data_IF_276828958541
#
_entry.id   IF_276828958541
#
_cell.length_a   1.000
_cell.length_b   1.000
_cell.length_c   1.000
_cell.angle_alpha   90.00
_cell.angle_beta   90.00
_cell.angle_gamma   90.00
#
_symmetry.space_group_name_H-M   'P 1'
#
loop_
_entity.id
_entity.type
_entity.pdbx_description
1 polymer ?
#
# COMPACT_ATOMS: atom_id res chain seq x y z
N UNK A 1 15.69 -22.49 -10.36
CA UNK A 1 14.99 -22.40 -9.02
C UNK A 1 14.37 -23.72 -8.48
N UNK A 2 14.40 -24.30 -7.47
CA UNK A 2 13.41 -25.21 -6.83
C UNK A 2 13.31 -24.49 -5.74
N UNK A 3 11.92 -23.74 -5.49
CA UNK A 3 10.87 -23.04 -4.73
C UNK A 3 10.54 -23.57 -3.88
N UNK A 4 10.42 -24.79 -3.64
CA UNK A 4 9.99 -26.14 -2.71
C UNK A 4 11.06 -26.12 -1.52
N UNK A 5 12.59 -26.22 -1.96
CA UNK A 5 13.67 -26.65 -1.37
C UNK A 5 13.81 -25.27 -0.64
N UNK A 6 13.83 -24.68 -1.47
CA UNK A 6 13.72 -22.53 -0.70
C UNK A 6 13.03 -22.36 0.37
N UNK A 7 11.66 -22.95 -0.40
CA UNK A 7 10.35 -21.97 1.08
C UNK A 7 10.99 -23.75 2.12
N UNK A 8 11.00 -24.83 2.03
CA UNK A 8 11.39 -26.15 3.18
C UNK A 8 12.64 -25.44 4.17
N UNK A 9 13.39 -24.95 3.32
CA UNK A 9 14.70 -24.76 4.19
C UNK A 9 14.26 -23.08 5.09
N UNK A 10 13.06 -22.61 4.44
CA UNK A 10 12.77 -20.96 4.83
C UNK A 10 11.96 -21.57 6.00
N UNK A 11 10.98 -22.32 6.33
CA UNK A 11 10.24 -22.68 7.04
C UNK A 11 10.91 -23.32 8.28
N UNK A 12 11.89 -24.25 8.00
CA UNK A 12 12.71 -24.50 8.98
C UNK A 12 13.42 -22.91 10.10
N UNK A 13 13.89 -22.57 9.40
CA UNK A 13 14.22 -21.40 9.99
C UNK A 13 13.60 -20.42 10.41
N UNK A 14 12.34 -20.39 10.36
CA UNK A 14 11.41 -19.62 10.68
C UNK A 14 9.89 -20.23 11.00
N UNK A 15 10.03 -21.46 11.97
CA UNK A 15 8.60 -22.02 12.38
C UNK A 15 7.81 -21.35 12.85
N UNK A 16 6.33 -21.20 12.25
CA UNK A 16 4.74 -20.17 12.45
C UNK A 16 4.73 -18.99 12.07
N UNK A 17 5.68 -18.58 10.92
CA UNK A 17 5.61 -17.34 10.46
C UNK A 17 4.69 -17.79 9.12
N UNK A 18 3.34 -18.14 9.15
CA UNK A 18 2.73 -18.48 8.07
C UNK A 18 2.64 -17.15 6.84
N UNK A 19 2.35 -15.92 7.47
CA UNK A 19 2.26 -14.67 6.53
C UNK A 19 3.57 -14.66 6.04
N UNK A 20 4.60 -14.48 6.44
CA UNK A 20 5.85 -14.53 5.89
C UNK A 20 6.14 -15.43 4.82
N UNK A 21 6.04 -16.75 4.94
CA UNK A 21 6.24 -17.77 4.11
C UNK A 21 5.33 -17.74 3.45
N UNK A 22 3.91 -17.42 3.28
CA UNK A 22 3.30 -17.41 2.22
C UNK A 22 3.59 -16.27 1.13
N UNK A 23 3.86 -15.21 1.80
CA UNK A 23 4.21 -13.77 0.51
C UNK A 23 5.47 -14.51 0.04
N UNK A 24 6.84 -15.17 0.72
CA UNK A 24 7.62 -15.82 0.02
C UNK A 24 7.23 -16.46 -1.29
N UNK A 25 6.51 -17.86 -0.84
CA UNK A 25 6.25 -18.57 -1.51
C UNK A 25 5.45 -18.26 -3.35
N UNK A 26 4.15 -17.33 -3.12
CA UNK A 26 3.89 -16.28 -4.46
C UNK A 26 4.49 -15.68 -4.87
N UNK A 27 5.95 -14.85 -4.00
CA UNK A 27 6.29 -14.22 -5.44
C UNK A 27 7.37 -15.02 -5.81
N UNK A 28 8.31 -16.39 -5.22
CA UNK A 28 8.99 -17.27 -5.54
C UNK A 28 8.57 -17.93 -6.91
N UNK A 29 6.83 -18.23 -6.85
CA UNK A 29 6.43 -19.08 -7.62
C UNK A 29 5.76 -18.01 -9.01
N UNK A 30 5.78 -17.01 -9.11
CA UNK A 30 5.82 -16.19 -10.01
C UNK A 30 6.96 -15.57 -10.96
N UNK A 31 8.41 -15.54 -10.04
CA UNK A 31 9.85 -15.08 -10.67
C UNK A 31 10.33 -16.54 -10.85
N UNK A 32 10.40 -17.76 -10.54
CA UNK A 32 10.82 -19.06 -10.95
C UNK A 32 11.43 -19.33 -12.48
N UNK A 33 10.45 -19.02 -13.65
CA UNK A 33 11.30 -18.90 -14.67
C UNK A 33 11.53 -17.63 -15.12
N UNK A 34 11.79 -16.62 -14.87
CA UNK A 34 12.74 -15.33 -14.95
C UNK A 34 13.89 -16.01 -14.29
N UNK A 35 13.60 -16.05 -13.26
CA UNK A 35 15.37 -16.32 -12.25
C UNK A 35 15.96 -17.94 -12.99
N UNK A 36 15.23 -18.59 -13.85
CA UNK A 36 16.13 -19.56 -14.41
C UNK A 36 17.14 -19.07 -15.63
N UNK A 37 16.68 -18.17 -15.90
CA UNK A 37 17.04 -17.53 -17.16
C UNK A 37 18.52 -16.83 -16.72
N UNK A 38 18.68 -16.72 -15.50
CA UNK A 38 19.82 -16.17 -14.75
C UNK A 38 20.74 -17.00 -13.89
N UNK A 39 21.31 -17.61 -14.64
CA UNK A 39 22.18 -18.80 -13.98
C UNK A 39 22.99 -17.83 -12.72
N UNK A 40 23.52 -16.60 -12.56
CA UNK A 40 24.61 -15.50 -12.37
C UNK A 40 23.31 -15.25 -11.23
N UNK A 41 22.43 -15.63 -10.88
CA UNK A 41 21.61 -14.86 -10.25
C UNK A 41 21.53 -16.38 -8.89
N UNK A 42 21.54 -17.70 -8.93
CA UNK A 42 21.74 -18.54 -8.25
C UNK A 42 23.05 -18.53 -7.93
N UNK A 43 25.20 -18.69 -8.67
CA UNK A 43 25.33 -18.24 -8.40
C UNK A 43 26.04 -17.14 -7.25
N UNK A 44 25.14 -16.19 -6.92
CA UNK A 44 25.18 -15.06 -6.28
C UNK A 44 24.57 -15.37 -5.02
N UNK A 45 23.71 -16.49 -4.82
CA UNK A 45 22.87 -16.46 -3.83
C UNK A 45 21.77 -15.65 -3.52
N UNK A 46 21.17 -14.99 -4.84
CA UNK A 46 20.37 -13.66 -4.89
C UNK A 46 18.75 -14.14 -3.76
N UNK A 47 18.36 -15.50 -4.27
CA UNK A 47 17.06 -15.47 -3.57
C UNK A 47 17.34 -15.57 -2.07
N UNK A 48 18.08 -16.70 -1.43
CA UNK A 48 18.62 -16.98 -0.02
C UNK A 48 19.20 -15.50 0.58
N UNK A 49 19.32 -14.46 0.18
CA UNK A 49 19.93 -13.38 0.38
C UNK A 49 18.39 -12.48 0.36
N UNK A 50 17.63 -12.66 -0.24
CA UNK A 50 16.54 -11.81 -0.85
C UNK A 50 15.56 -12.54 0.60
N UNK A 51 15.38 -13.69 0.59
CA UNK A 51 14.35 -14.09 1.51
C UNK A 51 14.56 -13.81 2.96
N UNK A 52 15.59 -13.24 3.21
CA UNK A 52 16.25 -13.38 4.71
C UNK A 52 15.97 -11.37 4.79
N UNK A 53 15.48 -10.42 5.74
CA UNK A 53 15.53 -9.07 6.31
C UNK A 53 17.14 -9.12 6.57
N UNK A 54 17.16 -7.69 6.41
CA UNK A 54 18.78 -7.66 6.56
C UNK A 54 19.18 -6.89 7.95
N UNK A 55 18.14 -6.56 8.40
CA UNK A 55 18.36 -6.46 9.98
C UNK A 55 16.45 -6.62 10.88
N UNK A 56 16.94 -6.94 11.77
CA UNK A 56 15.31 -6.86 12.62
C UNK A 56 15.91 -6.15 14.00
N UNK A 57 14.87 -5.08 14.15
CA UNK A 57 15.05 -4.61 15.79
C UNK A 57 14.07 -5.06 16.64
N UNK A 58 14.00 -5.85 17.78
CA UNK A 58 12.60 -6.00 18.34
C UNK A 58 13.32 -5.15 19.86
N UNK A 59 12.52 -4.82 20.57
CA UNK A 59 12.36 -3.61 21.11
C UNK A 59 11.40 -3.46 22.54
N UNK A 60 11.40 -3.24 23.66
CA UNK A 60 10.39 -3.30 24.41
C UNK A 60 9.92 -1.83 24.78
N UNK A 61 8.82 -1.64 24.57
CA UNK A 61 8.39 -0.03 24.86
C UNK A 61 7.47 0.16 26.34
N UNK A 62 8.20 0.93 27.12
CA UNK A 62 7.53 1.21 28.27
C UNK A 62 7.05 2.17 28.30
N UNK A 63 5.88 2.72 28.88
CA UNK A 63 5.49 4.20 28.90
C UNK A 63 3.96 4.49 30.11
N UNK A 64 3.57 5.45 30.42
CA UNK A 64 2.43 5.68 31.36
C UNK A 64 1.17 5.60 30.85
N UNK A 65 0.00 4.98 31.13
CA UNK A 65 -1.48 5.94 30.51
C UNK A 65 -1.49 7.33 31.79
N UNK A 66 -2.72 7.56 31.52
CA UNK A 66 -3.71 8.37 31.79
C UNK A 66 -3.97 8.51 33.54
N UNK A 67 -3.62 6.92 33.56
CA UNK A 67 -4.08 7.12 35.15
C UNK A 67 -2.89 6.72 36.18
N UNK A 68 -1.54 6.75 35.64
CA UNK A 68 -0.25 6.66 36.15
C UNK A 68 0.18 5.39 35.60
N UNK A 69 -0.35 4.60 35.14
CA UNK A 69 0.08 3.16 35.39
C UNK A 69 1.10 2.67 34.60
N UNK A 70 2.19 2.27 34.70
CA UNK A 70 2.80 1.68 33.75
C UNK A 70 2.67 0.15 32.76
N UNK A 71 2.40 0.84 31.21
CA UNK A 71 1.94 -0.08 30.03
C UNK A 71 3.58 -0.63 29.48
N UNK A 72 3.52 -1.77 29.02
CA UNK A 72 4.71 -2.47 27.99
C UNK A 72 4.15 -3.07 26.82
N UNK A 73 4.61 -2.33 25.77
CA UNK A 73 4.44 -3.11 24.59
C UNK A 73 5.68 -3.73 23.88
N UNK A 74 5.39 -4.26 23.09
CA UNK A 74 7.00 -4.90 22.27
C UNK A 74 7.01 -3.85 20.61
N UNK A 75 7.83 -3.38 20.40
CA UNK A 75 8.68 -2.53 19.11
C UNK A 75 9.33 -3.15 18.06
N UNK A 76 9.05 -3.12 16.88
CA UNK A 76 9.74 -3.84 15.93
C UNK A 76 10.19 -2.88 14.74
N UNK A 77 11.08 -3.18 14.10
CA UNK A 77 11.01 -2.71 12.81
C UNK A 77 11.86 -3.40 12.14
N UNK A 78 11.30 -3.79 10.95
CA UNK A 78 12.44 -4.69 9.57
C UNK A 78 12.80 -3.74 9.06
N UNK A 79 14.24 -3.94 8.82
CA UNK A 79 14.98 -3.34 7.32
C UNK A 79 15.29 -4.35 6.85
N UNK A 80 14.12 -4.43 5.88
CA UNK A 80 14.28 -5.78 4.64
C UNK A 80 15.11 -5.50 3.54
N UNK A 81 15.78 -4.97 2.76
CA UNK A 81 16.14 -4.54 1.63
C UNK A 81 16.88 -3.54 1.69
N UNK A 82 17.98 -2.97 1.24
CA UNK A 82 18.65 -1.73 1.12
C UNK A 82 19.29 -1.64 -0.33
N UNK A 83 19.15 -2.81 -1.11
CA UNK A 83 19.92 -2.92 -2.04
C UNK A 83 19.49 -1.49 -3.47
N UNK A 84 18.41 -1.12 -3.28
CA UNK A 84 18.19 0.05 -3.78
C UNK A 84 18.50 1.77 -3.91
N UNK A 85 18.16 1.41 -2.21
CA UNK A 85 17.92 2.80 -1.24
C UNK A 85 18.02 2.52 -0.01
N UNK A 86 17.64 3.88 1.08
CA UNK A 86 17.24 3.41 2.04
C UNK A 86 15.73 2.58 2.53
N UNK A 87 15.87 2.16 3.57
CA UNK A 87 15.15 1.39 4.09
C UNK A 87 13.75 2.22 4.09
N UNK A 88 12.65 1.99 3.62
CA UNK A 88 11.40 2.71 3.28
C UNK A 88 10.07 1.90 3.42
N UNK A 89 9.27 2.16 4.66
CA UNK A 89 7.96 1.74 4.96
C UNK A 89 7.42 2.15 6.13
N UNK A 90 6.12 1.72 6.04
CA UNK A 90 5.59 2.58 7.26
C UNK A 90 5.51 1.96 8.85
N UNK A 91 5.16 2.50 9.65
CA UNK A 91 4.83 2.06 11.21
C UNK A 91 3.55 1.78 11.24
N UNK A 92 3.14 0.25 12.28
CA UNK A 92 1.94 -0.14 12.39
C UNK A 92 1.52 0.05 13.94
N UNK A 93 0.87 0.66 14.75
CA UNK A 93 0.01 0.33 15.45
C UNK A 93 -1.08 -0.05 15.78
N UNK A 94 -1.42 -1.79 15.92
CA UNK A 94 -2.63 -2.28 16.07
C UNK A 94 -2.02 -4.02 16.71
N UNK A 95 -2.96 -4.38 17.51
CA UNK A 95 -2.37 -5.50 18.79
C UNK A 95 -2.46 -7.04 17.85
N UNK A 96 -2.85 -6.90 16.60
CA UNK A 96 -2.51 -8.09 16.00
C UNK A 96 -0.68 -8.02 15.18
N UNK A 97 -0.19 -6.96 15.71
CA UNK A 97 1.20 -6.85 14.95
C UNK A 97 2.18 -7.66 15.75
N UNK A 98 2.92 -8.40 14.74
CA UNK A 98 4.12 -9.32 15.18
C UNK A 98 4.79 -9.51 13.81
N UNK A 99 6.25 -10.03 14.46
CA UNK A 99 7.39 -10.14 13.52
C UNK A 99 7.00 -11.04 12.33
N UNK A 100 5.92 -11.94 12.33
CA UNK A 100 5.80 -12.29 10.47
C UNK A 100 5.15 -11.42 10.15
N UNK A 101 4.24 -10.80 10.35
CA UNK A 101 3.27 -9.88 9.56
C UNK A 101 4.46 -8.76 9.15
N UNK A 102 5.07 -8.10 10.13
CA UNK A 102 5.96 -7.06 9.18
C UNK A 102 7.22 -7.39 8.59
N UNK A 103 7.50 -9.02 8.65
CA UNK A 103 8.23 -9.78 7.63
C UNK A 103 7.98 -9.69 6.55
N UNK A 104 6.68 -10.55 6.54
CA UNK A 104 5.26 -10.36 5.29
C UNK A 104 5.54 -8.85 4.42
N UNK A 105 5.34 -8.14 5.69
CA UNK A 105 4.77 -6.54 5.03
C UNK A 105 6.30 -6.18 4.35
N UNK A 106 7.46 -5.78 5.15
CA UNK A 106 8.83 -5.21 4.67
C UNK A 106 9.24 -6.67 3.53
N UNK A 107 8.81 -7.44 2.88
CA UNK A 107 9.21 -7.91 2.05
C UNK A 107 8.78 -7.31 0.84
N UNK A 108 7.06 -7.61 0.58
CA UNK A 108 6.53 -7.03 0.02
C UNK A 108 6.66 -5.75 -0.53
N UNK A 109 6.90 -4.65 0.41
CA UNK A 109 7.43 -3.65 0.26
C UNK A 109 8.22 -2.95 -1.03
N UNK A 110 8.94 -3.79 -0.65
CA UNK A 110 10.98 -4.17 -1.17
C UNK A 110 10.63 -4.20 -2.50
N UNK A 111 9.33 -4.79 -3.30
CA UNK A 111 8.93 -4.80 -4.98
C UNK A 111 8.24 -4.02 -4.88
N UNK A 112 7.23 -3.35 -3.77
CA UNK A 112 6.52 -2.26 -4.38
C UNK A 112 7.45 -0.78 -4.62
N UNK A 113 8.52 -0.76 -3.52
CA UNK A 113 9.11 0.56 -3.79
C UNK A 113 9.88 0.52 -5.09
N UNK A 114 10.71 -0.93 -5.48
CA UNK A 114 11.24 -1.22 -6.56
C UNK A 114 10.42 -0.73 -8.05
N UNK A 115 9.48 -1.04 -7.98
CA UNK A 115 8.08 -0.79 -9.18
C UNK A 115 8.13 0.81 -9.16
N UNK A 116 8.45 1.99 -8.19
CA UNK A 116 8.05 3.46 -8.16
C UNK A 116 9.28 4.05 -8.55
N UNK A 117 10.33 3.17 -9.66
CA UNK A 117 11.44 3.90 -9.91
C UNK A 117 12.47 4.71 -8.88
N UNK A 118 11.42 4.91 -7.66
CA UNK A 118 12.50 6.07 -7.09
C UNK A 118 13.79 4.81 -5.94
N UNK A 119 14.72 5.49 -5.35
CA UNK A 119 16.17 4.72 -5.00
C UNK A 119 15.13 4.74 -3.47
N UNK A 120 14.40 3.52 -3.34
CA UNK A 120 13.77 3.29 -1.80
C UNK A 120 14.19 1.66 -1.99
N UNK A 121 14.37 1.34 -0.89
CA UNK A 121 14.81 0.09 -0.26
C UNK A 121 13.35 -0.71 0.38
N UNK A 122 13.19 -2.05 0.90
CA UNK A 122 12.36 -1.85 2.05
C UNK A 122 12.06 -2.36 3.21
N UNK A 123 10.99 -1.68 3.62
CA UNK A 123 11.47 -1.83 5.47
C UNK A 123 9.99 -1.75 6.04
N UNK A 124 9.25 -1.92 7.17
CA UNK A 124 8.78 -2.10 7.97
C UNK A 124 8.68 -2.30 9.22
N UNK A 125 7.58 -1.39 10.70
CA UNK A 125 7.50 -1.10 11.66
C UNK A 125 6.54 -1.39 12.05
N UNK A 126 6.63 -1.66 13.42
CA UNK A 126 5.22 -1.33 14.37
C UNK A 126 5.55 -1.65 15.65
N UNK A 127 3.83 -1.84 16.25
CA UNK A 127 3.74 -2.69 17.72
C UNK A 127 2.56 -2.86 17.76
N UNK A 128 2.78 -3.92 19.01
CA UNK A 128 1.37 -4.31 19.16
C UNK A 128 -0.13 -3.21 20.28
N UNK A 129 0.93 -2.14 20.56
CA UNK A 129 -0.24 -0.80 20.65
C UNK A 129 -1.16 -0.94 20.14
N UNK A 130 -2.29 -0.84 21.21
CA UNK A 130 -3.72 -0.06 20.23
C UNK A 130 -3.64 1.52 20.44
N UNK A 131 -4.22 1.98 19.38
CA UNK A 131 -3.86 3.42 19.75
C UNK A 131 -5.90 4.25 19.93
N UNK A 132 -6.64 3.10 19.48
CA UNK A 132 -8.38 3.29 19.50
C UNK A 132 -8.43 3.46 20.97
N UNK A 133 -9.34 4.62 21.25
CA UNK A 133 -9.73 4.85 22.93
C UNK A 133 -8.76 5.41 23.66
N UNK A 134 -7.92 5.66 23.35
CA UNK A 134 -6.24 6.85 23.77
C UNK A 134 -6.51 7.85 23.81
N UNK A 135 -6.50 8.56 24.59
CA UNK A 135 -6.09 9.62 24.46
C UNK A 135 -4.74 10.50 23.97
N UNK A 136 -5.00 11.91 23.30
CA UNK A 136 -3.53 12.36 22.67
C UNK A 136 -2.69 12.21 23.21
N UNK A 137 -2.63 12.60 24.64
CA UNK A 137 -1.57 12.38 25.66
C UNK A 137 -0.79 11.32 25.87
N UNK A 138 -1.68 9.90 25.89
CA UNK A 138 -1.34 8.37 25.81
C UNK A 138 -0.50 8.17 23.92
N UNK A 139 -1.02 8.61 23.67
CA UNK A 139 -0.63 8.46 21.71
C UNK A 139 1.10 9.01 21.93
N UNK A 140 0.59 10.70 22.11
CA UNK A 140 1.94 11.10 22.40
C UNK A 140 3.11 10.33 23.38
N UNK A 141 2.84 9.94 24.15
CA UNK A 141 3.93 9.38 25.32
C UNK A 141 4.35 8.38 24.63
N UNK A 142 3.61 7.42 23.93
CA UNK A 142 3.64 5.71 23.58
C UNK A 142 4.87 6.25 22.31
N UNK A 143 4.45 6.93 20.78
CA UNK A 143 5.49 7.67 20.13
C UNK A 143 6.70 7.68 20.58
N UNK A 144 6.62 8.79 21.57
CA UNK A 144 7.80 9.14 22.36
C UNK A 144 9.18 7.77 22.36
N UNK A 145 8.65 7.27 23.12
CA UNK A 145 9.02 5.90 24.07
C UNK A 145 9.30 4.87 23.11
N UNK A 146 8.68 5.13 22.20
CA UNK A 146 9.04 4.06 20.50
C UNK A 146 10.24 4.76 19.95
N UNK A 147 10.22 5.72 19.75
CA UNK A 147 11.20 6.75 19.01
C UNK A 147 12.54 6.62 20.18
N UNK A 148 12.59 6.73 20.73
CA UNK A 148 13.54 6.52 21.96
C UNK A 148 14.40 5.61 21.84
N UNK A 149 13.99 4.23 21.60
CA UNK A 149 14.84 2.83 21.34
C UNK A 149 14.70 3.03 19.68
N UNK A 150 14.10 3.46 18.64
CA UNK A 150 14.47 3.18 17.44
C UNK A 150 15.46 4.35 16.47
N UNK A 151 15.41 5.62 17.62
CA UNK A 151 15.98 6.77 16.52
C UNK A 151 17.45 6.69 16.02
N UNK A 152 18.20 5.83 16.59
CA UNK A 152 19.36 6.08 16.31
C UNK A 152 19.60 4.85 14.83
N UNK A 153 18.80 4.23 14.62
CA UNK A 153 18.62 2.90 13.27
C UNK A 153 17.55 3.86 12.20
N UNK A 154 17.49 5.03 12.71
CA UNK A 154 16.40 5.81 11.20
C UNK A 154 17.41 6.92 10.46
N UNK A 155 17.01 7.40 9.60
CA UNK A 155 18.33 8.71 9.01
C UNK A 155 17.36 8.75 7.84
N UNK A 156 17.61 10.17 7.28
CA UNK A 156 17.12 10.14 5.63
C UNK A 156 17.63 9.36 4.62
N UNK A 157 18.93 9.14 5.05
CA UNK A 157 20.03 8.24 4.02
C UNK A 157 20.18 6.85 4.28
N UNK A 158 19.37 6.20 5.60
CA UNK A 158 19.46 5.16 6.38
C UNK A 158 17.76 4.44 5.98
N UNK A 159 17.01 4.59 6.65
CA UNK A 159 15.41 4.25 7.07
C UNK A 159 15.02 5.30 7.28
N UNK A 160 13.75 5.50 6.44
CA UNK A 160 12.71 6.52 6.51
C UNK A 160 11.42 5.53 6.51
N UNK A 161 10.79 5.75 7.88
CA UNK A 161 9.37 5.33 8.30
C UNK A 161 8.34 6.30 7.54
N UNK A 162 6.95 5.71 8.04
CA UNK A 162 5.74 6.27 7.42
C UNK A 162 4.83 5.99 8.20
N UNK A 163 3.51 6.32 8.12
CA UNK A 163 2.29 6.20 8.46
C UNK A 163 1.85 4.89 7.78
N UNK A 164 1.07 3.94 8.58
CA UNK A 164 0.38 2.85 8.14
C UNK A 164 -0.55 2.73 9.22
N UNK A 165 -1.71 1.30 9.41
CA UNK A 165 -2.77 1.40 10.24
C UNK A 165 -2.29 1.98 11.30
N UNK A 166 -3.36 2.56 12.38
CA UNK A 166 -3.43 3.01 13.51
C UNK A 166 -1.82 4.55 13.53
N UNK A 167 -1.73 4.82 12.56
CA UNK A 167 -0.42 5.60 12.44
C UNK A 167 -0.82 6.62 11.31
N UNK A 168 -1.59 7.86 11.62
CA UNK A 168 -1.84 8.55 10.93
C UNK A 168 -0.54 10.05 11.13
N UNK A 169 -0.81 11.19 10.23
CA UNK A 169 0.08 12.73 11.04
C UNK A 169 0.02 12.83 11.97
N UNK A 170 -1.20 12.83 13.04
CA UNK A 170 -0.90 13.16 14.35
C UNK A 170 0.78 12.31 14.82
N UNK A 171 0.93 10.76 14.92
CA UNK A 171 1.36 9.99 15.70
C UNK A 171 2.82 9.85 14.26
N UNK A 172 2.76 10.41 13.17
CA UNK A 172 3.95 10.55 12.29
C UNK A 172 4.75 12.09 12.75
N UNK A 173 3.57 13.31 13.47
CA UNK A 173 4.23 14.16 14.13
C UNK A 173 4.98 14.04 15.34
N UNK A 174 4.06 13.36 16.28
CA UNK A 174 4.80 12.86 17.62
C UNK A 174 6.15 12.30 17.86
N UNK A 175 6.08 11.14 16.44
CA UNK A 175 7.60 10.17 16.28
C UNK A 175 8.71 10.96 15.63
N UNK A 176 8.14 12.20 14.75
CA UNK A 176 9.16 13.05 14.13
C UNK A 176 10.03 14.28 15.39
N UNK A 177 9.04 14.64 15.85
CA UNK A 177 9.17 15.52 16.71
C UNK A 177 10.45 14.92 18.26
N UNK A 178 9.87 13.68 17.94
CA UNK A 178 10.86 13.05 19.18
C UNK A 178 12.26 12.40 18.61
N UNK A 179 12.43 11.85 17.46
CA UNK A 179 13.58 11.82 16.62
C UNK A 179 14.15 13.19 16.35
N UNK A 180 13.99 14.32 15.98
CA UNK A 180 14.40 15.43 15.74
C UNK A 180 15.04 15.99 16.53
N UNK A 181 14.28 15.88 18.31
CA UNK A 181 14.97 16.33 19.63
C UNK A 181 16.20 15.20 19.77
N UNK A 182 16.42 14.11 19.93
CA UNK A 182 17.37 13.23 20.04
C UNK A 182 18.22 12.85 18.85
N UNK A 183 18.28 13.16 17.58
CA UNK A 183 19.23 13.78 16.77
C UNK A 183 19.63 14.47 16.05
N UNK A 184 19.12 15.73 16.53
CA UNK A 184 19.18 17.04 16.84
C UNK A 184 19.53 17.76 15.22
N UNK A 185 18.81 17.11 14.28
CA UNK A 185 18.49 17.35 12.64
C UNK A 185 16.98 17.47 12.32
N UNK A 186 17.12 18.33 11.30
CA UNK A 186 16.21 18.54 11.08
C UNK A 186 15.84 18.14 9.31
N UNK A 187 15.64 16.65 9.04
CA UNK A 187 16.02 15.82 7.78
C UNK A 187 14.60 15.36 7.63
N UNK A 188 14.33 14.60 6.13
CA UNK A 188 13.91 13.75 5.70
C UNK A 188 13.18 12.67 6.33
N UNK A 189 13.03 11.92 7.55
CA UNK A 189 13.63 10.63 8.09
C UNK A 189 12.27 10.10 8.56
N UNK A 190 10.90 11.32 8.48
CA UNK A 190 9.10 10.65 7.86
C UNK A 190 8.90 11.31 6.80
N UNK A 191 8.28 10.39 6.48
CA UNK A 191 7.19 10.71 5.26
C UNK A 191 5.72 10.54 6.06
N UNK A 192 4.78 11.47 5.21
CA UNK A 192 3.78 11.69 5.60
C UNK A 192 3.11 12.88 6.86
N UNK A 193 4.61 13.62 7.01
CA UNK A 193 4.34 14.81 8.01
C UNK A 193 3.14 15.46 7.62
N UNK A 194 3.68 16.66 8.37
CA UNK A 194 2.26 17.93 8.71
C UNK A 194 3.15 18.93 7.12
N UNK A 195 2.29 19.72 6.49
CA UNK A 195 2.80 20.79 5.69
C UNK A 195 3.46 21.49 6.95
N UNK A 196 3.42 21.99 8.20
CA UNK A 196 4.35 22.77 8.43
C UNK A 196 5.35 22.36 9.38
N UNK A 197 6.14 20.96 8.71
CA UNK A 197 7.42 20.92 8.75
C UNK A 197 7.63 19.77 7.92
N UNK A 198 7.62 20.17 6.51
CA UNK A 198 7.94 18.98 5.61
C UNK A 198 7.38 18.01 5.08
N UNK A 199 5.98 18.16 5.14
CA UNK A 199 5.15 17.34 4.52
C UNK A 199 4.90 17.95 3.16
N UNK A 200 4.42 16.43 2.07
CA UNK A 200 4.36 17.12 0.69
C UNK A 200 2.79 16.70 0.45
N UNK A 201 2.21 18.17 -0.21
CA UNK A 201 0.86 18.10 -0.93
C UNK A 201 0.50 16.90 -1.23
N UNK A 202 -0.68 16.69 -1.60
CA UNK A 202 -1.30 15.53 -2.14
C UNK A 202 -1.12 14.52 -1.33
N UNK A 203 -0.93 13.93 -0.24
CA UNK A 203 0.02 12.84 0.40
C UNK A 203 -1.44 12.39 0.71
N UNK A 204 -2.87 12.59 1.18
CA UNK A 204 -3.84 11.85 1.87
C UNK A 204 -4.74 10.93 0.45
N UNK A 205 -4.60 11.90 -0.76
CA UNK A 205 -5.55 11.38 -2.00
C UNK A 205 -4.13 10.30 -2.91
N UNK A 206 -3.29 10.72 -2.64
CA UNK A 206 -1.94 10.15 -3.73
C UNK A 206 -2.24 8.54 -3.93
N UNK A 207 -2.85 7.73 -3.45
CA UNK A 207 -3.26 6.63 -3.39
C UNK A 207 -4.15 6.03 -4.56
N UNK A 208 -5.32 7.14 -4.07
CA UNK A 208 -6.76 6.40 -5.10
C UNK A 208 -6.00 7.13 -6.31
N UNK A 209 -5.68 8.50 -6.09
CA UNK A 209 -5.26 9.67 -7.82
C UNK A 209 -4.22 8.03 -8.38
N UNK A 210 -2.95 7.85 -7.85
CA UNK A 210 -2.26 6.61 -8.46
C UNK A 210 -2.96 5.80 -8.89
N UNK A 211 -3.42 4.89 -8.42
CA UNK A 211 -4.72 3.98 -8.76
C UNK A 211 -5.37 4.44 -10.01
N UNK A 212 -5.77 5.26 -10.31
CA UNK A 212 -6.86 5.70 -11.26
C UNK A 212 -5.87 6.59 -12.91
N UNK A 213 -4.27 6.97 -12.10
CA UNK A 213 -3.97 6.86 -13.42
C UNK A 213 -3.17 5.41 -13.96
N UNK A 214 -2.63 4.71 -12.98
CA UNK A 214 -2.67 2.98 -13.12
C UNK A 214 -3.78 2.55 -14.20
N UNK A 215 -4.56 2.45 -13.53
CA UNK A 215 -6.43 1.81 -14.77
C UNK A 215 -6.49 2.46 -15.65
N UNK A 216 -6.44 3.81 -15.76
CA UNK A 216 -6.15 4.50 -16.90
C UNK A 216 -5.40 4.16 -18.20
N UNK A 217 -4.05 4.38 -17.56
CA UNK A 217 -3.49 3.38 -18.95
C UNK A 217 -3.67 2.00 -18.91
N UNK A 218 -3.96 1.08 -18.23
CA UNK A 218 -4.32 -0.29 -18.58
C UNK A 218 -5.58 -0.60 -19.17
N UNK A 219 -6.43 0.65 -19.06
CA UNK A 219 -7.80 0.92 -19.98
C UNK A 219 -7.50 1.26 -21.53
N UNK A 220 -6.45 2.01 -21.88
CA UNK A 220 -6.04 2.75 -22.87
C UNK A 220 -5.11 1.94 -23.67
N UNK A 221 -4.29 0.79 -22.95
CA UNK A 221 -3.45 0.13 -23.61
C UNK A 221 -4.40 -1.41 -24.33
N UNK A 222 -6.00 -1.60 -23.66
CA UNK A 222 -6.53 -2.15 -24.69
C UNK A 222 -7.16 -1.66 -25.01
N UNK A 223 -7.76 -0.24 -25.38
CA UNK A 223 -8.56 0.40 -26.15
C UNK A 223 -9.50 0.97 -25.99
N UNK A 224 -9.73 0.96 -24.20
CA UNK A 224 -11.16 0.86 -23.63
C UNK A 224 -10.59 2.74 -23.16
N UNK A 225 -11.98 3.53 -23.54
CA UNK A 225 -11.77 4.90 -23.21
C UNK A 225 -12.63 4.58 -21.38
N UNK A 226 -11.48 5.57 -20.45
CA UNK A 226 -12.49 5.64 -19.22
C UNK A 226 -13.43 6.35 -19.26
N UNK A 227 -13.72 7.61 -19.89
CA UNK A 227 -14.77 8.14 -19.75
C UNK A 227 -16.19 7.59 -20.27
N UNK A 228 -16.98 8.41 -19.31
CA UNK A 228 -18.37 7.67 -18.97
C UNK A 228 -18.44 6.07 -18.45
N UNK A 229 -17.38 5.38 -18.14
CA UNK A 229 -17.56 3.90 -17.27
C UNK A 229 -18.16 4.14 -15.88
N UNK A 230 -18.63 3.05 -15.58
CA UNK A 230 -19.32 3.44 -14.11
C UNK A 230 -18.63 2.59 -13.21
N UNK A 231 -17.88 2.87 -11.71
CA UNK A 231 -16.69 2.69 -11.42
C UNK A 231 -17.61 2.36 -9.79
N UNK A 232 -17.36 1.01 -9.26
CA UNK A 232 -17.93 0.17 -8.24
C UNK A 232 -16.55 0.70 -7.09
N UNK A 233 -16.41 1.50 -6.09
CA UNK A 233 -15.13 1.46 -5.09
C UNK A 233 -15.93 1.38 -3.73
N UNK A 234 -15.40 0.57 -3.19
CA UNK A 234 -15.34 -0.05 -2.03
C UNK A 234 -15.01 0.62 -0.67
N UNK A 235 -14.86 1.45 0.53
CA UNK A 235 -14.30 2.34 1.40
C UNK A 235 -15.29 3.69 1.40
N UNK A 236 -14.93 4.65 2.28
CA UNK A 236 -15.26 6.00 2.25
C UNK A 236 -14.21 6.68 2.96
N UNK A 237 -13.14 5.87 2.92
CA UNK A 237 -11.82 6.51 3.98
C UNK A 237 -10.82 7.40 2.54
N UNK A 238 -9.51 7.74 2.78
CA UNK A 238 -8.99 8.77 2.04
C UNK A 238 -8.53 7.71 1.01
N UNK A 239 -8.62 6.61 0.95
CA UNK A 239 -8.12 5.87 -0.71
C UNK A 239 -9.35 6.22 -1.41
N UNK A 240 -10.43 5.75 -0.52
CA UNK A 240 -11.71 6.05 -1.80
C UNK A 240 -11.97 7.37 -2.35
N UNK A 241 -11.45 8.20 -1.32
CA UNK A 241 -12.27 9.71 -1.58
C UNK A 241 -11.26 10.11 -2.64
N UNK A 242 -9.68 9.82 -2.55
CA UNK A 242 -9.09 10.19 -3.41
C UNK A 242 -9.79 9.57 -5.01
N UNK A 243 -9.67 7.98 -4.61
CA UNK A 243 -9.99 6.97 -6.09
C UNK A 243 -11.39 7.95 -7.03
N UNK A 244 -12.43 8.06 -5.98
CA UNK A 244 -13.31 8.90 -6.43
C UNK A 244 -13.38 10.33 -7.20
N UNK A 245 -12.31 10.91 -6.59
CA UNK A 245 -12.31 12.41 -6.69
C UNK A 245 -11.79 12.18 -7.93
N UNK A 246 -10.32 11.40 -8.29
CA UNK A 246 -9.71 11.11 -9.95
C UNK A 246 -10.29 10.46 -10.70
N UNK A 247 -11.23 9.17 -10.35
CA UNK A 247 -12.45 8.83 -11.51
C UNK A 247 -13.14 9.83 -11.86
N UNK A 248 -13.70 10.78 -11.21
CA UNK A 248 -14.71 11.93 -11.86
C UNK A 248 -13.87 12.48 -12.67
N UNK A 249 -12.95 13.28 -12.03
CA UNK A 249 -11.89 13.95 -12.75
C UNK A 249 -11.58 13.76 -14.44
N UNK A 250 -11.69 12.51 -14.89
CA UNK A 250 -11.10 11.88 -16.07
C UNK A 250 -12.37 11.39 -16.48
N UNK A 251 -13.93 11.51 -16.39
CA UNK A 251 -14.87 11.51 -17.03
C UNK A 251 -15.59 10.76 -16.95
N UNK A 252 -14.92 9.32 -15.68
CA UNK A 252 -15.85 8.13 -14.87
C UNK A 252 -16.90 8.35 -14.19
N UNK A 253 -18.02 7.95 -14.06
CA UNK A 253 -19.07 7.60 -13.32
C UNK A 253 -18.82 6.66 -11.63
N UNK A 254 -18.69 7.53 -10.68
CA UNK A 254 -18.43 6.43 -9.46
C UNK A 254 -20.17 6.25 -8.74
N UNK A 255 -20.18 5.05 -9.20
CA UNK A 255 -21.81 4.63 -8.63
C UNK A 255 -22.06 3.94 -6.68
N UNK A 256 -20.78 3.66 -6.00
CA UNK A 256 -20.80 3.05 -4.89
C UNK A 256 -19.26 3.55 -4.01
N UNK A 257 -19.96 3.25 -2.92
CA UNK A 257 -19.10 3.37 -2.15
C UNK A 257 -19.51 2.50 -0.39
N UNK A 258 -18.76 2.19 0.29
CA UNK A 258 -18.77 1.29 1.15
C UNK A 258 -18.34 1.09 2.62
N UNK A 259 -19.36 1.19 3.62
CA UNK A 259 -18.61 1.10 5.16
C UNK A 259 -18.72 -0.53 6.02
N UNK A 260 -18.18 -0.53 6.96
CA UNK A 260 -18.52 -1.68 7.84
C UNK A 260 -20.22 -2.22 7.82
N UNK A 261 -21.06 -0.95 7.90
CA UNK A 261 -22.19 -0.99 7.33
C UNK A 261 -22.81 -1.81 6.67
N UNK A 262 -22.54 -1.31 5.46
CA UNK A 262 -23.23 -1.85 4.01
C UNK A 262 -22.60 -1.00 2.83
N UNK A 263 -22.84 -0.92 1.94
CA UNK A 263 -22.38 0.00 0.65
C UNK A 263 -24.09 0.83 0.08
N UNK A 264 -23.41 1.68 -0.16
CA UNK A 264 -24.69 2.63 -1.09
C UNK A 264 -24.09 2.58 -2.39
N UNK A 265 -25.30 2.47 -3.71
CA UNK A 265 -25.79 2.65 -4.63
C UNK A 265 -26.16 3.88 -4.83
N UNK A 266 -25.56 4.98 -5.84
CA UNK A 266 -25.93 5.89 -6.65
C UNK A 266 -25.63 6.23 -7.91
N UNK A 267 -27.11 6.30 -8.74
CA UNK A 267 -26.70 5.50 -10.03
C UNK A 267 -26.93 6.77 -10.92
N UNK A 268 -26.84 8.13 -10.25
CA UNK A 268 -26.65 9.68 -10.49
C UNK A 268 -25.45 9.87 -10.77
N UNK A 269 -24.25 8.91 -9.89
CA UNK A 269 -22.70 9.02 -9.73
C UNK A 269 -22.53 9.94 -8.14
N UNK A 270 -21.38 9.66 -8.27
CA UNK A 270 -20.99 10.49 -6.68
C UNK A 270 -20.05 11.36 -6.98
N UNK A 271 -20.46 12.44 -7.62
CA UNK A 271 -19.07 14.03 -7.82
C UNK A 271 -20.30 14.92 -7.17
N UNK A 272 -18.94 15.98 -6.89
CA UNK A 272 -18.99 17.54 -6.65
C UNK A 272 -19.03 17.44 -4.94
N UNK A 273 -20.36 18.01 -4.81
CA UNK A 273 -20.80 17.67 -2.83
C UNK A 273 -20.70 16.28 -2.39
N UNK A 274 -21.59 15.38 -3.17
CA UNK A 274 -21.59 14.06 -2.99
C UNK A 274 -19.86 13.52 -2.37
N UNK A 275 -19.03 13.49 -3.28
CA UNK A 275 -17.88 13.30 -2.99
C UNK A 275 -16.82 14.17 -1.31
N UNK A 276 -17.32 15.55 -1.42
CA UNK A 276 -17.34 16.04 -0.07
C UNK A 276 -17.90 15.93 0.59
N UNK A 277 -19.05 15.10 0.65
CA UNK A 277 -19.83 14.71 1.93
C UNK A 277 -19.55 13.38 2.32
N UNK A 278 -18.40 12.51 1.62
CA UNK A 278 -17.98 11.27 2.31
C UNK A 278 -16.52 11.70 2.73
N UNK A 279 -16.05 13.23 3.30
CA UNK A 279 -15.30 13.38 3.96
C UNK A 279 -16.15 14.02 5.38
N UNK A 280 -17.19 14.37 5.35
CA UNK A 280 -17.98 14.48 6.72
C UNK A 280 -18.06 13.08 7.05
N UNK A 281 -18.62 11.80 6.76
CA UNK A 281 -19.05 11.07 7.02
C UNK A 281 -17.69 10.35 7.60
N UNK A 282 -16.62 10.59 7.06
CA UNK A 282 -15.54 9.78 7.69
C UNK A 282 -15.30 11.08 9.03
N UNK A 283 -14.80 11.97 8.86
CA UNK A 283 -15.02 13.02 10.01
C UNK A 283 -16.36 12.64 11.56
N UNK A 284 -17.09 12.12 10.90
CA UNK A 284 -18.12 12.41 12.35
C UNK A 284 -17.65 10.65 13.04
N UNK A 285 -16.38 10.44 12.61
CA UNK A 285 -16.24 8.79 13.27
C UNK A 285 -17.26 8.05 13.87
N UNK A 286 -18.26 7.82 13.00
CA UNK A 286 -19.58 6.67 13.22
C UNK A 286 -18.87 5.59 12.40
N UNK A 287 -18.27 5.54 11.46
CA UNK A 287 -17.49 4.54 10.46
C UNK A 287 -18.67 3.57 10.12
N UNK A 288 -19.77 4.67 9.48
CA UNK A 288 -21.05 4.18 8.59
C UNK A 288 -21.47 4.77 7.24
N UNK A 289 -21.63 4.69 6.61
CA UNK A 289 -22.15 5.04 4.97
C UNK A 289 -23.88 5.03 4.73
N UNK A 290 -24.50 4.70 5.60
CA UNK A 290 -26.17 5.01 5.88
C UNK A 290 -26.36 6.08 5.49
N UNK A 291 -26.14 7.23 6.32
CA UNK A 291 -26.04 8.24 6.18
C UNK A 291 -26.21 9.42 4.55
N UNK A 292 -25.74 8.80 4.16
CA UNK A 292 -25.34 9.28 2.83
C UNK A 292 -27.09 9.18 1.89
N UNK A 293 -27.63 7.81 1.62
CA UNK A 293 -29.05 7.64 1.71
C UNK A 293 -29.98 8.51 1.68
N UNK A 294 -30.18 9.50 3.29
CA UNK A 294 -30.80 10.31 3.79
C UNK A 294 -30.71 11.44 3.22
N UNK A 295 -29.36 11.72 3.18
CA UNK A 295 -28.97 13.03 2.50
C UNK A 295 -29.11 13.08 1.31
N UNK A 296 -29.19 11.93 0.51
CA UNK A 296 -29.15 12.28 -1.20
C UNK A 296 -29.99 11.05 -1.54
N UNK A 297 -31.38 11.33 -1.71
CA UNK A 297 -32.85 10.71 -1.68
C UNK A 297 -32.63 9.21 -3.15
N UNK A 298 -31.85 10.20 -3.77
CA UNK A 298 -31.94 9.29 -5.28
C UNK A 298 -30.85 7.95 -5.34
N UNK A 299 -29.90 7.72 -4.04
CA UNK A 299 -29.42 6.80 -3.86
C UNK A 299 -30.47 5.63 -2.85
N UNK A 300 -29.31 4.60 -2.58
CA UNK A 300 -29.96 3.21 -2.35
C UNK A 300 -28.91 2.63 -1.15
N UNK A 301 -28.95 2.25 0.29
CA UNK A 301 -28.46 1.84 0.80
C UNK A 301 -28.63 0.32 1.24
N UNK A 302 -27.65 -0.53 0.99
CA UNK A 302 -27.48 -2.02 0.87
C UNK A 302 -26.81 -2.62 2.43
N UNK A 303 -27.75 -2.87 3.63
CA UNK A 303 -27.59 -2.99 4.72
C UNK A 303 -26.12 -4.86 5.03
N UNK A 304 -25.33 -4.57 5.41
CA UNK A 304 -24.59 -5.79 5.31
C UNK A 304 -24.16 -6.07 4.16
N UNK A 305 -23.95 -5.35 2.86
CA UNK A 305 -23.61 -6.38 1.78
C UNK A 305 -22.19 -5.93 1.56
N UNK A 306 -21.89 -6.07 0.19
CA UNK A 306 -20.92 -5.09 -0.45
C UNK A 306 -20.89 -4.72 -1.63
N UNK A 307 -20.23 -3.78 -2.72
CA UNK A 307 -20.75 -3.02 -3.68
C UNK A 307 -20.64 -4.26 -4.88
N UNK A 308 -19.71 -5.65 -4.93
CA UNK A 308 -19.39 -6.06 -5.84
C UNK A 308 -21.10 -6.80 -6.94
N UNK A 309 -21.81 -7.24 -6.44
CA UNK A 309 -23.31 -7.42 -7.06
C UNK A 309 -24.05 -6.54 -7.94
N UNK A 310 -23.18 -5.26 -7.89
CA UNK A 310 -23.61 -4.20 -9.10
C UNK A 310 -22.75 -4.23 -10.43
N UNK A 311 -23.80 -4.15 -11.16
CA UNK A 311 -22.93 -3.98 -12.53
C UNK A 311 -22.17 -3.04 -12.96
N UNK A 312 -21.04 -2.87 -13.36
CA UNK A 312 -19.64 -1.61 -13.15
C UNK A 312 -19.00 -2.27 -14.46
N UNK A 313 -18.19 -1.48 -14.83
CA UNK A 313 -17.46 -1.12 -15.63
C UNK A 313 -15.93 -1.35 -15.15
N UNK A 314 -15.80 -1.04 -14.26
CA UNK A 314 -14.60 -0.78 -13.39
C UNK A 314 -14.80 -1.13 -11.94
N UNK A 315 -13.99 -2.42 -11.50
CA UNK A 315 -14.49 -2.08 -9.77
C UNK A 315 -13.13 -1.99 -9.00
N UNK A 316 -13.06 -1.46 -7.75
CA UNK A 316 -11.99 -0.53 -7.04
C UNK A 316 -11.77 -1.37 -5.39
N UNK A 317 -11.59 -2.29 -5.13
CA UNK A 317 -11.32 -2.58 -3.99
C UNK A 317 -10.05 -1.72 -2.88
N UNK A 318 -11.33 -0.64 -2.30
CA UNK A 318 -10.31 0.40 -1.84
C UNK A 318 -10.32 0.39 -0.50
N UNK A 319 -10.73 -0.64 0.38
CA UNK A 319 -11.74 -0.94 1.92
C UNK A 319 -10.13 -1.45 2.60
N UNK A 320 -10.54 -2.98 2.77
CA UNK A 320 -9.67 -3.75 3.37
C UNK A 320 -8.94 -4.59 3.07
N UNK A 321 -8.12 -5.12 3.42
CA UNK A 321 -7.71 -6.87 3.24
C UNK A 321 -8.70 -7.92 2.63
N UNK A 322 -8.66 -8.68 1.72
CA UNK A 322 -9.11 -9.77 1.16
C UNK A 322 -11.11 -9.47 1.53
N UNK A 323 -11.28 -8.22 1.10
CA UNK A 323 -12.71 -7.49 0.55
C UNK A 323 -13.08 -8.55 -0.28
N UNK A 324 -12.89 -8.44 -1.05
CA UNK A 324 -13.21 -9.31 -2.34
C UNK A 324 -12.83 -10.55 -2.87
N UNK A 325 -14.07 -11.75 -2.49
CA UNK A 325 -13.97 -13.27 -2.63
C UNK A 325 -14.26 -13.38 -4.15
N UNK A 326 -13.96 -14.72 -3.99
CA UNK A 326 -14.03 -15.66 -5.03
C UNK A 326 -15.36 -15.33 -5.39
N UNK A 327 -17.01 -15.32 -4.40
CA UNK A 327 -17.79 -15.16 -5.04
C UNK A 327 -18.10 -13.88 -5.61
N UNK A 328 -17.61 -12.98 -5.10
CA UNK A 328 -17.55 -11.98 -5.72
C UNK A 328 -16.94 -11.47 -7.06
N UNK A 329 -16.02 -12.06 -7.05
CA UNK A 329 -14.98 -12.24 -8.44
C UNK A 329 -15.85 -13.11 -9.92
N UNK A 330 -16.12 -14.15 -9.49
CA UNK A 330 -17.01 -14.58 -10.24
C UNK A 330 -18.81 -13.73 -10.84
N UNK A 331 -19.50 -12.97 -10.10
CA UNK A 331 -20.37 -11.84 -10.29
C UNK A 331 -19.29 -10.92 -10.90
N UNK A 332 -18.80 -9.94 -10.92
CA UNK A 332 -18.32 -9.09 -11.14
C UNK A 332 -17.33 -10.15 -13.38
N UNK A 333 -17.05 -11.29 -12.98
CA UNK A 333 -16.23 -11.76 -14.40
C UNK A 333 -17.74 -11.87 -15.04
N UNK A 334 -18.97 -12.53 -14.44
CA UNK A 334 -20.47 -12.59 -15.02
C UNK A 334 -21.04 -11.39 -15.45
N UNK A 335 -21.23 -10.25 -14.94
CA UNK A 335 -21.21 -9.02 -14.99
C UNK A 335 -20.65 -8.36 -15.92
N UNK A 336 -19.44 -8.81 -16.80
CA UNK A 336 -18.34 -8.41 -17.74
C UNK A 336 -17.66 -7.18 -17.41
N UNK A 337 -17.51 -7.16 -16.03
CA UNK A 337 -16.78 -6.32 -16.10
C UNK A 337 -15.50 -5.89 -16.23
N UNK A 338 -15.35 -4.79 -16.92
CA UNK A 338 -13.78 -4.21 -17.63
C UNK A 338 -12.71 -4.88 -17.25
N UNK A 339 -12.49 -4.26 -15.82
CA UNK A 339 -11.23 -4.16 -14.97
C UNK A 339 -11.14 -4.32 -13.66
N UNK A 340 -10.52 -5.05 -13.15
CA UNK A 340 -10.77 -4.86 -11.82
C UNK A 340 -9.19 -4.33 -11.03
N UNK A 341 -8.85 -3.89 -10.21
CA UNK A 341 -7.53 -3.32 -9.78
C UNK A 341 -7.53 -2.60 -7.97
N UNK A 342 -6.74 -3.54 -7.47
CA UNK A 342 -6.73 -3.12 -5.98
C UNK A 342 -6.26 -2.06 -5.85
N UNK A 343 -6.62 -1.34 -5.23
CA UNK A 343 -6.54 0.16 -4.43
C UNK A 343 -6.06 0.01 -3.17
N UNK A 344 -6.73 -1.11 -2.69
CA UNK A 344 -6.34 -1.53 -0.83
C UNK A 344 -5.04 -2.64 -0.98
N UNK A 345 -4.84 -2.61 -0.02
CA UNK A 345 -3.48 -3.63 -0.46
C UNK A 345 -4.11 -5.01 0.06
N UNK A 346 -3.73 -5.91 -0.70
CA UNK A 346 -4.36 -6.98 -1.06
C UNK A 346 -6.05 -7.21 -0.86
N UNK A 347 -6.92 -6.28 -1.78
CA UNK A 347 -7.94 -6.37 -1.77
C UNK A 347 -8.97 -7.56 -2.10
N UNK A 348 -8.37 -8.92 -2.73
CA UNK A 348 -8.81 -9.41 -2.79
C UNK A 348 -8.21 -10.73 -2.32
N UNK A 349 -8.96 -11.53 -2.10
CA UNK A 349 -8.50 -13.04 -2.09
C UNK A 349 -7.50 -13.92 -2.93
N UNK A 350 -6.66 -15.11 -2.44
CA UNK A 350 -6.01 -15.39 -3.99
C UNK A 350 -6.47 -16.62 -4.56
N UNK A 351 -7.91 -17.24 -4.01
CA UNK A 351 -8.57 -17.69 -4.98
C UNK A 351 -9.36 -16.36 -5.88
N UNK A 352 -9.57 -15.39 -5.52
CA UNK A 352 -10.33 -14.01 -6.44
C UNK A 352 -9.39 -13.83 -7.77
N UNK A 353 -8.03 -13.54 -6.86
CA UNK A 353 -7.15 -13.67 -8.30
C UNK A 353 -6.88 -14.75 -9.09
N UNK A 354 -6.69 -15.85 -8.65
CA UNK A 354 -6.70 -17.27 -9.43
C UNK A 354 -7.96 -16.81 -10.75
N UNK A 355 -9.23 -16.57 -10.14
CA UNK A 355 -10.41 -16.92 -11.21
C UNK A 355 -10.23 -15.59 -12.17
N UNK A 356 -9.51 -14.27 -11.56
CA UNK A 356 -9.05 -13.17 -12.73
C UNK A 356 -8.84 -13.65 -13.70
N UNK A 357 -7.47 -14.32 -13.35
CA UNK A 357 -6.41 -14.21 -14.42
C UNK A 357 -6.78 -15.52 -15.55
N UNK A 358 -7.32 -17.10 -14.98
CA UNK A 358 -7.96 -17.87 -15.34
C UNK A 358 -8.88 -17.56 -16.78
N UNK A 359 -9.63 -16.06 -16.50
CA UNK A 359 -10.53 -16.40 -17.31
C UNK A 359 -9.92 -14.70 -18.00
N UNK A 360 -8.98 -14.72 -17.86
CA UNK A 360 -7.96 -13.32 -18.58
C UNK A 360 -9.03 -12.15 -18.13
N UNK A 361 -9.41 -11.71 -17.10
CA UNK A 361 -9.82 -10.38 -16.84
C UNK A 361 -8.94 -9.32 -16.65
N UNK A 362 -8.91 -8.30 -16.99
CA UNK A 362 -8.05 -6.95 -16.91
C UNK A 362 -7.86 -6.91 -15.20
N UNK A 363 -6.82 -7.78 -14.75
CA UNK A 363 -6.57 -7.69 -12.87
C UNK A 363 -5.21 -6.52 -12.85
N UNK A 364 -5.12 -6.41 -11.75
CA UNK A 364 -4.34 -5.18 -11.23
C UNK A 364 -3.71 -5.44 -10.02
N UNK A 365 -2.24 -5.97 -9.36
CA UNK A 365 -2.27 -6.01 -8.06
C UNK A 365 -2.18 -4.90 -7.64
N UNK A 366 -2.36 -5.02 -5.73
CA UNK A 366 -2.73 -3.97 -4.97
C UNK A 366 -0.84 -3.11 -4.57
N UNK A 367 0.47 -4.10 -5.40
CA UNK A 367 1.71 -3.78 -5.44
C UNK A 367 1.44 -2.44 -6.20
N UNK A 368 1.24 -2.93 -7.66
CA UNK A 368 1.34 -1.88 -8.25
C UNK A 368 0.63 -0.35 -8.65
N UNK A 369 -0.86 -1.20 -8.40
CA UNK A 369 -2.28 0.06 -8.52
C UNK A 369 -2.09 1.12 -7.40
N UNK A 370 -1.59 0.81 -6.14
CA UNK A 370 -1.51 1.33 -4.90
C UNK A 370 -0.70 2.12 -4.21
N UNK A 371 0.81 2.13 -5.32
CA UNK A 371 2.13 2.94 -5.50
C UNK A 371 1.92 3.92 -4.94
N UNK A 372 1.30 5.19 -5.52
CA UNK A 372 1.01 6.01 -5.52
C UNK A 372 0.73 7.01 -4.13
N UNK A 373 0.82 6.18 -2.94
CA UNK A 373 0.88 6.57 -1.99
C UNK A 373 2.68 6.38 -1.35
N UNK A 374 3.23 5.51 -1.78
CA UNK A 374 4.55 5.30 -1.40
C UNK A 374 5.36 6.59 -2.54
N UNK A 375 4.74 6.85 -3.71
CA UNK A 375 5.26 7.03 -4.65
C UNK A 375 5.82 8.67 -4.39
N UNK A 376 4.44 9.27 -3.47
CA UNK A 376 4.32 10.50 -3.17
C UNK A 376 5.07 10.60 -1.60
N UNK A 377 5.24 9.62 -0.77
CA UNK A 377 6.40 9.80 0.13
C UNK A 377 7.72 9.94 -0.52
N UNK A 378 8.28 9.06 -1.31
CA UNK A 378 9.57 9.18 -2.20
C UNK A 378 9.59 11.19 -2.82
N UNK A 379 8.73 11.43 -3.31
CA UNK A 379 8.23 12.95 -3.61
C UNK A 379 8.98 13.91 -2.36
N UNK A 380 8.31 13.41 -1.39
CA UNK A 380 8.06 13.88 -0.21
C UNK A 380 9.80 14.04 0.49
N UNK A 381 10.67 12.77 0.22
CA UNK A 381 11.65 12.59 0.23
C UNK A 381 12.57 13.82 -0.33
N UNK A 382 12.54 13.35 -1.25
CA UNK A 382 13.48 14.50 -2.79
C UNK A 382 12.83 15.91 -2.35
N UNK A 383 11.58 16.16 -1.82
CA UNK A 383 11.44 17.70 -1.50
C UNK A 383 12.49 18.12 -0.14
N UNK A 384 11.88 17.57 0.72
CA UNK A 384 13.27 17.34 1.83
C UNK A 384 14.55 17.74 1.54
N UNK A 385 15.36 16.90 1.03
CA UNK A 385 16.55 16.76 0.74
C UNK A 385 16.99 17.97 -0.13
N UNK A 386 16.20 18.57 -1.27
CA UNK A 386 16.03 19.74 -1.76
C UNK A 386 16.08 21.15 -1.23
N UNK A 387 15.36 20.87 -0.07
CA UNK A 387 14.50 21.89 1.08
C UNK A 387 14.03 23.17 0.14
N UNK A 388 12.73 22.21 -1.01
CA UNK A 388 11.69 23.08 -1.23
C UNK A 388 10.61 22.27 -1.02
N UNK A 389 9.45 23.03 -1.45
CA UNK A 389 8.01 22.18 -1.40
C UNK A 389 7.74 22.33 -2.72
N UNK A 390 7.19 21.48 -3.56
CA UNK A 390 6.55 21.61 -5.00
C UNK A 390 4.94 21.85 -4.58
N UNK A 391 4.56 22.72 -5.87
CA UNK A 391 2.83 22.95 -6.22
C UNK A 391 2.18 21.46 -6.17
N UNK A 392 1.23 21.51 -5.76
CA UNK A 392 0.32 20.53 -6.44
C UNK A 392 -0.03 19.75 -7.72
N UNK A 393 0.20 21.06 -8.82
CA UNK A 393 0.34 20.76 -9.65
C UNK A 393 2.05 19.37 -10.31
N UNK A 394 2.99 20.19 -9.31
CA UNK A 394 3.96 19.49 -9.43
C UNK A 394 3.90 18.07 -9.67
N UNK A 395 3.20 18.04 -8.20
CA UNK A 395 3.41 16.27 -7.09
C UNK A 395 2.67 15.92 -8.23
N UNK A 396 1.14 15.88 -8.53
CA UNK A 396 0.31 15.39 -9.37
C UNK A 396 1.14 14.69 -10.73
N UNK A 397 1.88 16.07 -11.43
CA UNK A 397 2.65 15.73 -12.53
C UNK A 397 3.37 14.23 -12.49
N UNK A 398 4.38 14.38 -11.22
CA UNK A 398 5.59 13.30 -10.89
C UNK A 398 4.57 12.25 -10.49
N UNK A 399 3.68 12.49 -9.77
CA UNK A 399 2.94 11.00 -9.52
C UNK A 399 2.62 10.68 -10.80
N UNK A 400 1.94 10.69 -11.56
CA UNK A 400 1.49 10.56 -12.89
C UNK A 400 2.31 9.49 -13.48
N UNK A 401 3.74 10.10 -14.04
CA UNK A 401 4.67 9.93 -14.35
C UNK A 401 5.50 8.71 -13.87
N UNK A 402 5.42 8.62 -12.46
CA UNK A 402 5.28 7.17 -11.94
C UNK A 402 4.69 6.38 -11.43
N UNK A 403 3.52 6.49 -12.04
CA UNK A 403 2.35 5.67 -12.15
C UNK A 403 2.84 4.83 -13.46
N UNK A 404 2.56 5.91 -14.41
CA UNK A 404 2.62 5.51 -15.85
C UNK A 404 4.05 4.17 -16.17
N UNK A 405 5.32 4.78 -15.91
CA UNK A 405 6.18 3.73 -15.51
C UNK A 405 5.96 2.45 -14.56
N UNK A 406 5.76 2.54 -13.75
CA UNK A 406 4.90 1.49 -12.99
C UNK A 406 4.28 0.70 -13.92
N UNK A 407 3.16 0.96 -14.61
CA UNK A 407 2.23 0.02 -15.53
C UNK A 407 3.18 -0.23 -16.75
N UNK A 408 3.81 0.35 -17.24
CA UNK A 408 4.86 0.77 -18.61
C UNK A 408 5.39 -0.86 -18.19
N UNK A 409 5.88 -1.36 -16.70
CA UNK A 409 7.36 -2.20 -16.56
C UNK A 409 6.48 -3.30 -15.77
N UNK A 410 5.30 -3.56 -15.52
CA UNK A 410 4.21 -4.43 -15.64
C UNK A 410 3.98 -5.11 -16.92
N UNK A 411 3.16 -4.44 -17.99
CA UNK A 411 3.27 -4.55 -18.80
C UNK A 411 4.02 -5.22 -19.68
N UNK A 412 5.63 -4.92 -19.75
CA UNK A 412 6.54 -5.34 -20.32
C UNK A 412 7.21 -6.71 -19.75
N UNK A 413 6.41 -6.97 -18.28
CA UNK A 413 7.40 -8.15 -18.38
C UNK A 413 6.02 -9.08 -17.81
N UNK A 414 5.07 -8.47 -18.06
CA UNK A 414 3.69 -9.93 -17.90
C UNK A 414 2.97 -9.90 -19.29
N UNK A 415 3.45 -9.68 -20.56
CA UNK A 415 2.94 -10.28 -21.51
C UNK A 415 2.90 -11.44 -21.78
N UNK A 416 2.12 -11.86 -21.79
CA UNK A 416 1.90 -13.70 -22.81
C UNK A 416 0.90 -13.43 -23.87
N UNK A 417 1.25 -13.67 -24.68
CA UNK A 417 0.62 -13.59 -26.42
C UNK A 417 -0.31 -12.04 -26.22
N UNK A 418 -1.30 -13.18 -26.25
CA UNK A 418 -2.54 -11.24 -26.05
C UNK A 418 -3.09 -10.87 -24.73
N UNK A 419 -2.62 -10.93 -24.10
CA UNK A 419 -2.96 -11.22 -22.46
C UNK A 419 -1.97 -10.45 -21.92
N UNK A 420 -2.36 -9.64 -20.79
CA UNK A 420 -1.30 -9.02 -19.94
C UNK A 420 -1.66 -9.27 -18.65
N UNK A 421 -0.48 -10.53 -17.75
CA UNK A 421 -0.29 -10.55 -16.13
C UNK A 421 -0.36 -9.96 -15.61
N UNK A 422 -0.71 -8.64 -14.93
CA UNK A 422 -0.19 -7.71 -14.24
C UNK A 422 0.66 -8.09 -13.22
N UNK A 423 -0.15 -9.42 -12.60
CA UNK A 423 0.53 -9.70 -11.10
C UNK A 423 1.96 -10.17 -11.36
N UNK A 424 2.07 -11.49 -12.68
CA UNK A 424 3.65 -11.62 -13.16
C UNK A 424 3.89 -10.42 -13.69
N UNK A 425 3.88 -9.41 -13.99
CA UNK A 425 4.69 -8.03 -14.45
C UNK A 425 5.10 -7.34 -13.00
N UNK A 426 4.02 -7.39 -12.34
CA UNK A 426 4.59 -6.38 -10.88
C UNK A 426 5.67 -7.38 -10.03
N UNK A 427 5.42 -8.50 -10.48
CA UNK A 427 6.45 -9.55 -9.22
C UNK A 427 7.83 -8.98 -10.34
N UNK A 428 7.54 -9.84 -11.14
CA UNK A 428 8.89 -10.03 -12.02
C UNK A 428 9.69 -8.71 -12.42
N UNK A 429 9.31 -7.15 -12.61
CA UNK A 429 10.17 -5.93 -12.60
C UNK A 429 10.61 -5.38 -11.44
N UNK A 430 9.90 -6.02 -10.40
CA UNK A 430 10.47 -5.33 -8.63
C UNK A 430 11.44 -6.25 -8.61
N UNK A 431 11.14 -7.83 -8.73
CA UNK A 431 12.22 -8.55 -8.33
C UNK A 431 13.48 -8.45 -9.37
N UNK A 432 13.49 -8.10 -10.62
CA UNK A 432 14.45 -8.13 -11.40
C UNK A 432 15.38 -6.69 -11.23
N UNK A 433 14.52 -5.33 -11.02
CA UNK A 433 15.17 -4.51 -10.76
C UNK A 433 16.57 -4.95 -8.82
N UNK A 434 15.30 -5.07 -7.96
CA UNK A 434 16.13 -5.51 -7.00
C UNK A 434 17.33 -6.38 -7.01
N UNK A 435 17.15 -7.75 -7.77
CA UNK A 435 18.00 -9.02 -7.93
C UNK A 435 19.16 -7.92 -8.98
N UNK A 436 19.30 -7.21 -9.87
CA UNK A 436 20.21 -6.24 -10.35
C UNK A 436 21.23 -5.16 -9.53
N UNK A 437 20.53 -4.87 -8.66
CA UNK A 437 20.86 -3.93 -7.73
C UNK A 437 22.32 -4.73 -7.06
N UNK A 438 21.37 -5.88 -6.31
CA UNK A 438 22.17 -6.47 -5.84
C UNK A 438 23.32 -7.52 -6.03
N UNK A 439 23.18 -7.51 -7.58
CA UNK A 439 24.32 -8.11 -8.39
C UNK A 439 25.78 -7.02 -8.17
N UNK A 440 25.03 -5.97 -8.73
CA UNK A 440 26.15 -4.84 -9.36
C UNK A 440 26.85 -4.44 -7.66
N UNK A 441 26.58 -4.12 -6.63
CA UNK A 441 26.82 -4.01 -5.07
C UNK A 441 27.77 -5.32 -4.78
N UNK A 442 27.78 -6.52 -5.05
CA UNK A 442 28.44 -7.93 -4.46
C UNK A 442 27.75 -8.02 -3.65
N UNK A 443 28.77 -8.64 -2.66
CA UNK A 443 28.38 -9.32 -1.33
C UNK A 443 28.56 -8.23 -0.33
N UNK A 444 27.96 -8.08 0.47
CA UNK A 444 28.09 -6.50 1.34
C UNK A 444 26.57 -6.92 2.38
#
# INVERSE_FOLDING_TARGET
MKTEVILSALEAKHPGEKEYLQAVKEVLLSIEEVYNQHPEFEKAKIIERLVEPERIFTFRVPWVDDKGEIQVNLGYRVQFNNAIGPYKGGIRFHPSVNLSILKFLGFEQTFKNALTTLPMGGGKGGSDFAPRGKSDAEIMRFCQAFILELWRNLGPDRDVPAGDIGVGGREVGYMYGMYKKLARENTGTFTGKGMEFGGSILRPEATGFGALYFVHQMLETHGIDIKGKTVAISGFGNVAWGAATKATGLGAKVVTISGPDGYIYDPDGISGKKIDYMLELRNSGNDIVAPYAEEFPGSTFYPGKKPWEQKVDIALPCATQNELDADDARKLIENKTSCVAEVSNMGCTAEAVDLFIEHKQLFAPGKAVNAGGVATSGLEMTQNAMHISWTAAEVDDKLHQIMSAIHQQCVEHGKEDQYINYVKGANIAGFMKVAKAMMAQGIV
#
